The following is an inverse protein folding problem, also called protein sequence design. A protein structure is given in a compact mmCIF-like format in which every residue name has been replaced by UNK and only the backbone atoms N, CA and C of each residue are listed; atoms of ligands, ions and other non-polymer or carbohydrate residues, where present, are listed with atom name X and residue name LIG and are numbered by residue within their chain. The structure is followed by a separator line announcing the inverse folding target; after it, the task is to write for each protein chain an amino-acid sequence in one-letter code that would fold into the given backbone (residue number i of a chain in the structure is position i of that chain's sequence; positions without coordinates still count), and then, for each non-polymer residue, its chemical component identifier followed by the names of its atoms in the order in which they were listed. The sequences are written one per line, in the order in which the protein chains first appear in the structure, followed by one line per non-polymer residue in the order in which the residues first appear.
data_IF_528626016471
#
_entry.id   IF_528626016471
#
_cell.length_a   1.000
_cell.length_b   1.000
_cell.length_c   1.000
_cell.angle_alpha   90.00
_cell.angle_beta   90.00
_cell.angle_gamma   90.00
#
_symmetry.space_group_name_H-M   'P 1'
#
loop_
_entity.id
_entity.type
_entity.pdbx_description
1 polymer ?
#
# COMPACT_ATOMS: atom_id res chain seq x y z
N UNK A 1 23.93 8.76 2.06
CA UNK A 1 23.50 8.07 0.85
C UNK A 1 24.01 8.25 -0.16
N UNK A 2 25.03 8.04 -0.79
CA UNK A 2 25.57 8.31 -2.04
C UNK A 2 25.42 7.77 -3.27
N UNK A 3 24.55 6.43 -3.12
CA UNK A 3 24.19 5.62 -3.93
C UNK A 3 22.82 5.84 -4.99
N UNK A 4 21.86 7.13 -4.00
CA UNK A 4 21.06 7.47 -4.72
C UNK A 4 20.97 8.68 -5.57
N UNK A 5 20.72 8.15 -6.66
CA UNK A 5 20.94 9.01 -8.46
C UNK A 5 19.53 9.71 -8.21
N UNK A 6 20.53 11.08 -7.87
CA UNK A 6 19.51 12.26 -8.23
C UNK A 6 18.76 12.99 -9.34
N UNK A 7 19.28 11.76 -10.56
CA UNK A 7 19.06 12.24 -12.28
C UNK A 7 17.54 11.03 -12.88
N UNK A 8 17.76 10.38 -12.05
CA UNK A 8 16.94 9.19 -12.19
C UNK A 8 15.74 9.91 -12.23
N UNK A 9 14.94 9.42 -13.03
CA UNK A 9 13.45 9.80 -13.45
C UNK A 9 12.77 9.17 -12.30
N UNK A 10 11.52 9.57 -11.19
CA UNK A 10 10.88 9.19 -10.16
C UNK A 10 9.26 9.43 -10.36
N UNK A 11 8.21 8.51 -10.49
CA UNK A 11 6.91 8.02 -11.27
C UNK A 11 6.38 8.05 -9.80
N UNK A 12 5.46 8.51 -9.27
CA UNK A 12 4.54 9.09 -8.25
C UNK A 12 3.59 7.79 -8.63
N UNK A 13 4.09 6.72 -7.37
CA UNK A 13 2.72 5.21 -7.20
C UNK A 13 1.52 5.45 -8.15
N UNK A 14 1.03 6.58 -7.88
CA UNK A 14 -0.50 6.83 -7.54
C UNK A 14 -0.43 7.04 -9.27
N UNK A 15 0.08 7.56 -9.93
CA UNK A 15 0.14 7.37 -11.33
C UNK A 15 0.81 6.66 -11.86
N UNK A 16 1.12 5.31 -11.89
CA UNK A 16 1.34 3.82 -12.58
C UNK A 16 1.11 3.72 -13.69
N UNK A 17 -0.21 3.58 -13.60
CA UNK A 17 -1.17 3.57 -14.85
C UNK A 17 -1.16 4.15 -15.77
N UNK A 18 -0.84 5.67 -15.59
CA UNK A 18 -0.48 6.49 -16.67
C UNK A 18 1.11 6.53 -17.44
N UNK A 19 1.97 5.75 -16.25
CA UNK A 19 3.31 5.91 -16.86
C UNK A 19 3.49 4.51 -17.08
N UNK A 20 2.45 3.31 -17.07
CA UNK A 20 2.81 2.39 -17.86
C UNK A 20 2.43 2.31 -19.20
N UNK A 21 1.73 3.69 -19.27
CA UNK A 21 1.08 3.67 -20.83
C UNK A 21 1.40 4.58 -21.98
N UNK A 22 2.50 5.04 -20.72
CA UNK A 22 3.51 6.21 -21.74
C UNK A 22 4.38 5.69 -22.68
N UNK A 23 4.14 6.39 -24.14
CA UNK A 23 4.72 6.35 -25.30
C UNK A 23 6.18 6.60 -25.19
N UNK A 24 6.17 8.20 -24.73
CA UNK A 24 8.02 8.69 -24.60
C UNK A 24 8.22 8.46 -23.47
N UNK A 25 9.55 7.66 -23.87
CA UNK A 25 10.58 6.90 -22.61
C UNK A 25 9.41 6.14 -21.66
N UNK A 26 9.02 4.79 -21.94
CA UNK A 26 8.30 4.15 -21.62
C UNK A 26 9.62 3.27 -20.71
N UNK A 27 8.40 2.76 -19.60
CA UNK A 27 8.99 2.05 -18.23
C UNK A 27 9.32 -0.04 -19.92
N UNK A 28 10.27 0.03 -19.54
CA UNK A 28 10.71 -1.51 -20.46
C UNK A 28 11.09 -2.31 -19.05
N UNK A 29 11.61 -1.86 -18.15
CA UNK A 29 11.52 -3.15 -17.14
C UNK A 29 11.14 -2.90 -15.51
N UNK A 30 10.54 -3.91 -14.68
CA UNK A 30 10.50 -3.34 -13.77
C UNK A 30 10.03 -4.36 -12.98
N UNK A 31 10.90 -3.90 -11.57
CA UNK A 31 11.23 -5.31 -10.43
C UNK A 31 10.33 -4.70 -9.52
N UNK A 32 9.15 -5.53 -9.10
CA UNK A 32 8.08 -5.24 -7.99
C UNK A 32 8.59 -6.62 -6.72
N UNK A 33 9.06 -5.72 -5.90
CA UNK A 33 8.92 -6.50 -4.42
C UNK A 33 8.25 -5.93 -3.49
N UNK A 34 7.82 -6.83 -2.29
CA UNK A 34 7.16 -5.92 -0.98
C UNK A 34 5.73 -5.53 -1.38
N UNK A 35 5.44 -5.50 -2.50
CA UNK A 35 4.15 -4.50 -3.26
C UNK A 35 3.06 -5.67 -4.34
N UNK A 36 1.84 -5.37 -4.22
CA UNK A 36 1.01 -5.59 -5.12
C UNK A 36 0.44 -4.79 -5.92
N UNK A 37 1.05 -3.83 -6.91
CA UNK A 37 0.11 -3.25 -7.27
C UNK A 37 -1.16 -3.38 -8.38
N UNK A 38 -0.89 -3.91 -9.02
CA UNK A 38 -2.16 -4.85 -9.55
C UNK A 38 -3.44 -4.48 -9.13
N UNK A 39 -3.21 -4.49 -7.74
CA UNK A 39 -4.48 -4.59 -6.76
C UNK A 39 -4.59 -3.10 -5.77
N UNK A 40 -3.29 -2.74 -5.28
CA UNK A 40 -3.41 -1.65 -4.65
C UNK A 40 -3.66 -0.33 -4.62
N UNK A 41 -2.50 -0.06 -6.55
CA UNK A 41 -2.60 0.90 -6.96
C UNK A 41 -3.93 1.44 -7.86
N UNK A 42 -4.14 2.87 -7.91
CA UNK A 42 -5.37 3.39 -8.49
C UNK A 42 -5.18 3.02 -9.80
N UNK A 43 -6.65 3.11 -10.04
CA UNK A 43 -7.31 2.78 -11.35
C UNK A 43 -6.33 1.00 -12.10
N UNK A 44 -6.12 0.13 -11.01
CA UNK A 44 -5.94 -1.34 -11.41
C UNK A 44 -5.73 -1.42 -13.08
N UNK A 45 -6.97 -1.58 -13.03
CA UNK A 45 -7.42 -1.78 -14.52
C UNK A 45 -6.46 -1.50 -15.74
N UNK A 46 -6.21 -0.49 -15.66
CA UNK A 46 -4.96 0.11 -16.75
C UNK A 46 -3.58 -0.32 -15.99
N UNK A 47 -3.41 -0.33 -14.95
CA UNK A 47 -2.06 -1.02 -13.99
C UNK A 47 -2.06 -2.46 -15.01
N UNK A 48 -3.01 -3.47 -14.77
CA UNK A 48 -2.82 -4.73 -15.07
C UNK A 48 -2.98 -4.83 -16.83
N UNK A 49 -3.11 -3.83 -17.95
CA UNK A 49 -3.16 -3.63 -19.42
C UNK A 49 -1.58 -3.35 -19.35
N UNK A 50 -0.98 -2.17 -18.67
CA UNK A 50 0.17 -1.98 -18.46
C UNK A 50 1.00 -3.17 -18.40
N UNK A 51 0.66 -3.98 -17.27
CA UNK A 51 1.65 -4.94 -16.48
C UNK A 51 1.56 -6.22 -17.71
N UNK A 52 0.82 -6.39 -18.50
CA UNK A 52 0.25 -7.29 -19.42
C UNK A 52 1.15 -6.75 -20.92
N UNK A 53 1.92 -5.79 -21.30
CA UNK A 53 2.54 -5.60 -22.62
C UNK A 53 3.62 -6.61 -22.41
N UNK A 54 3.64 -7.01 -23.87
CA UNK A 54 4.88 -7.93 -24.75
C UNK A 54 6.24 -7.16 -24.34
N UNK A 55 5.97 -5.73 -24.52
CA UNK A 55 7.89 -5.18 -24.23
C UNK A 55 7.70 -4.67 -22.83
N UNK A 56 7.40 -4.38 -21.86
CA UNK A 56 7.62 -4.76 -20.27
C UNK A 56 8.01 -6.15 -19.75
N UNK A 57 9.21 -6.00 -19.65
CA UNK A 57 9.79 -6.82 -19.15
C UNK A 57 10.22 -6.55 -17.38
N UNK A 58 8.94 -7.76 -16.58
CA UNK A 58 8.47 -7.72 -15.00
C UNK A 58 9.09 -8.93 -14.37
N UNK A 59 9.85 -8.42 -13.45
CA UNK A 59 10.51 -9.48 -11.80
C UNK A 59 9.53 -9.55 -11.08
N UNK A 60 8.97 -9.90 -10.96
CA UNK A 60 8.25 -9.81 -9.30
C UNK A 60 9.01 -10.91 -8.02
N UNK A 61 9.34 -10.22 -6.68
CA UNK A 61 10.00 -11.10 -5.79
C UNK A 61 8.81 -11.04 -4.71
N UNK A 62 7.93 -12.06 -4.35
CA UNK A 62 6.81 -11.97 -3.71
C UNK A 62 6.62 -13.40 -2.58
N UNK A 63 6.02 -13.61 -1.49
CA UNK A 63 5.83 -14.36 -0.97
C UNK A 63 4.50 -15.79 -1.42
N UNK A 64 4.08 -15.14 -1.90
CA UNK A 64 2.93 -16.08 -2.86
C UNK A 64 2.12 -15.14 -4.20
N UNK A 65 1.78 -15.84 -5.25
CA UNK A 65 1.98 -15.58 -6.46
C UNK A 65 0.24 -14.34 -6.02
N UNK A 66 0.75 -13.32 -6.48
CA UNK A 66 0.08 -12.19 -5.97
C UNK A 66 -0.57 -12.15 -7.25
N UNK A 67 -1.70 -10.53 -7.32
CA UNK A 67 -2.54 -10.28 -9.11
C UNK A 67 -1.22 -9.81 -9.62
N UNK A 68 -0.31 -9.08 -9.27
CA UNK A 68 1.07 -8.59 -9.73
C UNK A 68 1.86 -9.81 -10.36
N UNK A 69 1.83 -10.73 -9.22
CA UNK A 69 3.02 -12.17 -9.74
C UNK A 69 2.21 -12.48 -11.22
N UNK A 70 0.84 -12.66 -11.52
CA UNK A 70 0.69 -13.39 -12.95
C UNK A 70 0.80 -12.64 -13.90
N UNK A 71 1.63 -11.57 -13.66
CA UNK A 71 2.03 -10.94 -15.20
C UNK A 71 3.31 -10.47 -15.06
N UNK A 72 4.26 -11.62 -14.20
CA UNK A 72 5.50 -11.40 -14.32
C UNK A 72 6.14 -12.30 -15.00
N UNK A 73 7.18 -11.90 -15.68
CA UNK A 73 8.42 -13.15 -16.92
C UNK A 73 9.17 -13.72 -15.93
N UNK A 74 9.07 -13.30 -14.73
CA UNK A 74 9.87 -14.18 -13.51
C UNK A 74 9.51 -13.71 -12.33
N UNK A 75 8.95 -14.97 -11.86
CA UNK A 75 8.35 -15.02 -10.32
C UNK A 75 9.75 -15.50 -9.29
N UNK A 76 9.81 -14.51 -8.31
CA UNK A 76 11.13 -15.34 -7.37
C UNK A 76 10.52 -15.32 -5.81
N UNK A 77 10.40 -16.52 -5.35
CA UNK A 77 10.55 -16.78 -3.98
C UNK A 77 10.63 -15.60 -3.09
N UNK A 78 10.45 -14.84 -2.05
CA UNK A 78 10.87 -14.33 -0.97
C UNK A 78 10.78 -14.52 0.17
N UNK A 79 11.94 -14.58 1.21
CA UNK A 79 11.66 -14.66 2.61
C UNK A 79 10.60 -14.16 3.42
N UNK A 80 9.89 -14.65 4.34
CA UNK A 80 9.04 -13.73 5.02
C UNK A 80 10.03 -13.40 6.36
N UNK A 81 9.54 -12.90 7.07
CA UNK A 81 9.84 -11.86 8.21
C UNK A 81 10.66 -12.84 9.13
N UNK A 82 10.20 -14.59 9.05
CA UNK A 82 10.35 -14.84 10.18
C UNK A 82 11.51 -15.99 9.72
N UNK A 83 12.13 -15.89 8.58
CA UNK A 83 12.95 -16.32 7.47
C UNK A 83 14.38 -15.62 7.46
N UNK A 84 14.26 -14.44 7.55
CA UNK A 84 15.42 -13.34 7.57
C UNK A 84 15.77 -12.45 8.64
N UNK A 85 16.95 -11.91 9.36
CA UNK A 85 16.94 -11.22 9.65
C UNK A 85 16.90 -9.99 9.25
N UNK A 86 16.06 -8.72 9.95
CA UNK A 86 15.88 -7.37 10.17
C UNK A 86 15.80 -6.59 11.36
N UNK A 87 15.29 -5.29 11.32
CA UNK A 87 15.24 -4.30 12.24
C UNK A 87 13.95 -3.94 11.60
N UNK A 88 13.51 -3.29 13.24
CA UNK A 88 11.88 -2.98 13.29
C UNK A 88 11.84 -1.77 13.84
N UNK A 89 10.60 -0.73 13.62
CA UNK A 89 10.37 0.26 14.57
C UNK A 89 8.76 -0.09 14.27
N UNK A 90 7.91 0.89 14.92
CA UNK A 90 6.52 1.09 15.25
C UNK A 90 5.88 2.45 15.08
N UNK A 91 4.64 2.29 14.64
CA UNK A 91 4.60 3.63 15.62
C UNK A 91 3.90 3.90 16.90
N UNK A 92 3.39 2.49 17.16
CA UNK A 92 2.84 2.52 18.91
C UNK A 92 3.90 2.96 19.77
N UNK A 93 5.11 3.22 19.54
CA UNK A 93 6.53 2.98 20.62
C UNK A 93 7.14 3.37 19.73
N UNK A 94 8.64 3.93 21.05
CA UNK A 94 9.36 4.53 20.94
C UNK A 94 10.96 3.29 20.49
N UNK A 95 10.73 2.16 20.57
CA UNK A 95 11.84 1.41 20.68
C UNK A 95 12.40 0.79 19.24
N UNK A 96 14.06 0.68 19.08
CA UNK A 96 14.77 -0.36 17.98
C UNK A 96 14.64 -1.38 18.17
N UNK A 97 13.94 -2.32 17.15
CA UNK A 97 14.06 -4.12 17.13
C UNK A 97 14.78 -4.51 16.85
N UNK A 98 15.65 -5.83 16.49
CA UNK A 98 16.28 -6.39 16.00
C UNK A 98 15.84 -7.95 15.90
N UNK A 99 15.41 -8.45 14.83
CA UNK A 99 14.68 -9.66 14.70
C UNK A 99 15.65 -11.17 13.96
N UNK A 100 16.23 -11.59 14.87
CA UNK A 100 16.77 -12.69 13.98
C UNK A 100 16.20 -13.59 12.92
N UNK A 101 16.12 -14.39 12.33
CA UNK A 101 15.31 -15.50 11.69
C UNK A 101 15.12 -16.57 12.73
N UNK A 102 13.83 -17.03 12.55
CA UNK A 102 13.65 -17.71 13.84
C UNK A 102 13.20 -19.10 13.14
N UNK A 103 12.73 -19.19 11.48
CA UNK A 103 12.90 -20.90 10.67
C UNK A 103 13.75 -20.50 9.51
N UNK A 104 14.02 -21.84 9.29
CA UNK A 104 14.76 -21.64 7.96
C UNK A 104 14.23 -21.69 6.71
N UNK A 105 14.75 -20.16 5.49
CA UNK A 105 13.52 -20.29 3.89
C UNK A 105 13.32 -21.16 3.54
N UNK A 106 11.85 -21.39 3.57
CA UNK A 106 11.75 -22.35 2.52
C UNK A 106 11.35 -22.53 1.07
N UNK A 107 11.74 -23.74 0.53
CA UNK A 107 12.26 -24.25 -0.55
C UNK A 107 13.31 -23.72 -0.97
N UNK A 108 13.19 -22.68 -1.92
CA UNK A 108 13.68 -21.62 -3.09
C UNK A 108 13.83 -20.08 -2.62
N UNK A 109 13.30 -19.78 -1.42
CA UNK A 109 13.32 -18.34 -0.93
C UNK A 109 14.46 -17.74 -0.71
N UNK A 110 14.63 -16.59 -1.16
CA UNK A 110 15.18 -15.92 -0.68
C UNK A 110 14.77 -14.26 -0.24
N UNK A 111 15.77 -13.77 0.41
CA UNK A 111 15.88 -12.45 0.63
C UNK A 111 15.98 -11.24 -0.51
N UNK A 112 14.98 -10.38 -0.04
CA UNK A 112 15.21 -9.56 -1.17
C UNK A 112 16.94 -8.40 -1.04
N UNK A 113 17.41 -8.36 0.05
CA UNK A 113 19.05 -8.42 -0.10
C UNK A 113 19.68 -8.95 -0.23
N UNK A 114 19.59 -10.29 -0.35
CA UNK A 114 20.27 -11.71 -1.22
C UNK A 114 19.91 -10.91 -2.92
N UNK A 115 19.06 -11.38 -3.11
CA UNK A 115 18.78 -10.87 -4.47
C UNK A 115 19.05 -9.60 -5.07
N UNK A 116 19.33 -8.31 -4.89
CA UNK A 116 19.81 -7.52 -4.90
C UNK A 116 21.29 -7.48 -4.90
N UNK A 117 22.04 -8.37 -3.94
CA UNK A 117 23.23 -8.67 -4.06
C UNK A 117 23.81 -9.19 -5.42
N UNK A 118 23.06 -10.48 -5.58
CA UNK A 118 23.61 -11.04 -6.90
C UNK A 118 23.27 -10.31 -8.03
N UNK A 119 21.72 -9.83 -8.28
CA UNK A 119 21.70 -9.13 -9.46
C UNK A 119 23.14 -7.48 -9.45
N UNK A 120 23.66 -6.85 -8.43
CA UNK A 120 24.73 -6.24 -8.34
C UNK A 120 25.97 -6.81 -9.11
N UNK A 121 25.70 -8.06 -8.40
CA UNK A 121 27.13 -9.24 -8.69
C UNK A 121 27.24 -8.94 -10.82
N UNK A 122 25.87 -9.34 -10.96
CA UNK A 122 25.91 -9.47 -12.21
C UNK A 122 25.86 -8.61 -13.34
N UNK A 123 25.11 -7.39 -12.87
CA UNK A 123 25.26 -5.92 -13.40
C UNK A 123 26.75 -5.06 -13.08
N UNK A 124 27.79 -5.97 -12.36
CA UNK A 124 29.54 -5.65 -12.11
C UNK A 124 29.41 -4.19 -11.54
N UNK A 125 28.57 -4.03 -10.51
CA UNK A 125 28.67 -3.19 -9.80
C UNK A 125 29.46 -3.49 -8.47
N UNK A 126 30.27 -2.43 -8.41
CA UNK A 126 31.51 -2.38 -7.38
C UNK A 126 31.05 -1.70 -6.00
N UNK A 127 30.23 -1.19 -5.79
CA UNK A 127 30.30 -0.18 -4.52
C UNK A 127 30.13 -1.05 -3.50
N UNK A 128 30.88 -1.06 -2.16
CA UNK A 128 31.24 -1.61 -1.51
C UNK A 128 29.97 -2.27 -0.63
N UNK A 129 28.93 -1.21 -0.18
CA UNK A 129 27.63 -1.46 0.22
C UNK A 129 26.47 -2.47 -0.07
N UNK A 130 26.90 -2.61 -1.11
CA UNK A 130 26.16 -3.42 -2.05
C UNK A 130 26.10 -4.99 -1.62
N UNK A 131 27.31 -5.08 -0.78
CA UNK A 131 27.66 -6.49 -0.85
C UNK A 131 28.23 -6.55 0.69
N UNK A 132 27.87 -5.49 1.72
CA UNK A 132 27.91 -5.72 3.24
C UNK A 132 27.07 -6.79 3.74
N UNK A 133 27.67 -7.61 5.08
CA UNK A 133 27.17 -7.86 5.45
C UNK A 133 25.99 -7.44 6.65
N UNK A 134 25.16 -8.25 7.32
CA UNK A 134 24.34 -7.67 8.55
C UNK A 134 24.81 -6.97 9.49
N UNK A 135 25.83 -7.28 10.17
CA UNK A 135 26.50 -6.62 10.77
C UNK A 135 27.01 -5.29 10.39
N UNK A 136 27.51 -5.34 9.27
CA UNK A 136 28.14 -4.06 8.40
C UNK A 136 26.31 -2.75 8.14
N UNK A 137 25.70 -4.05 7.89
CA UNK A 137 24.50 -2.60 7.83
C UNK A 137 23.95 -2.25 8.66
N UNK A 138 24.24 -2.95 9.93
CA UNK A 138 23.67 -2.30 10.44
C UNK A 138 24.44 -1.57 11.53
N UNK A 139 25.87 -1.81 11.52
CA UNK A 139 26.84 -0.34 11.52
C UNK A 139 26.50 0.80 11.45
N UNK A 140 26.31 0.99 10.06
CA UNK A 140 26.28 1.83 9.21
C UNK A 140 24.40 2.59 9.62
N UNK A 141 23.49 1.82 9.65
CA UNK A 141 22.20 2.49 10.17
C UNK A 141 22.40 2.86 11.33
N UNK A 142 23.42 2.52 12.36
CA UNK A 142 23.35 3.31 14.03
C UNK A 142 24.58 4.04 13.34
N UNK A 143 25.34 4.48 13.02
CA UNK A 143 26.31 5.65 12.49
C UNK A 143 25.59 6.84 12.22
N UNK A 144 24.84 7.56 13.02
CA UNK A 144 23.78 8.66 12.88
C UNK A 144 23.77 9.58 13.61
N UNK A 145 24.03 11.13 13.76
CA UNK A 145 24.29 12.00 14.31
C UNK A 145 22.52 12.21 15.42
N UNK A 146 21.80 11.50 14.81
CA UNK A 146 20.77 11.15 15.79
C UNK A 146 20.96 11.41 17.28
N UNK A 147 20.64 12.23 17.85
CA UNK A 147 20.99 12.03 19.28
C UNK A 147 19.93 10.93 19.71
N UNK A 148 18.86 10.48 19.17
CA UNK A 148 17.60 9.63 20.03
C UNK A 148 18.33 8.17 19.49
N UNK A 149 19.82 8.04 18.91
CA UNK A 149 20.65 7.06 18.68
C UNK A 149 21.44 6.87 19.87
N UNK A 150 21.48 7.46 20.37
CA UNK A 150 22.82 7.34 21.01
C UNK A 150 23.04 6.48 21.82
N UNK A 151 24.44 5.81 22.17
CA UNK A 151 24.72 4.76 23.09
C UNK A 151 23.88 3.51 22.83
N UNK A 152 23.63 3.54 21.43
CA UNK A 152 22.65 1.88 21.22
C UNK A 152 23.69 2.00 19.44
N UNK A 153 24.03 0.90 19.72
CA UNK A 153 25.30 0.34 18.77
C UNK A 153 24.78 -1.41 18.05
N UNK A 154 25.41 -1.77 17.19
CA UNK A 154 24.61 -3.29 16.37
C UNK A 154 25.19 -4.10 17.83
N UNK A 155 26.03 -4.32 18.34
CA UNK A 155 26.43 -5.27 19.34
C UNK A 155 25.26 -4.89 20.78
N UNK A 156 24.85 -3.98 20.79
CA UNK A 156 23.58 -4.09 21.77
C UNK A 156 22.62 -4.07 21.53
N UNK A 157 22.38 -4.10 20.48
CA UNK A 157 21.03 -3.80 19.35
C UNK A 157 20.34 -5.64 19.39
N UNK A 158 21.74 -6.21 18.67
CA UNK A 158 21.74 -7.53 18.73
C UNK A 158 21.75 -8.47 19.98
N UNK A 159 22.41 -7.56 21.02
CA UNK A 159 22.42 -8.67 22.13
C UNK A 159 20.58 -8.56 23.15
N UNK A 160 20.18 -7.00 22.94
CA UNK A 160 19.19 -6.30 24.09
C UNK A 160 17.98 -7.24 23.37
N UNK A 161 18.25 -6.89 21.62
CA UNK A 161 16.49 -7.29 20.52
C UNK A 161 16.07 -6.10 20.60
N UNK A 162 15.44 -5.17 21.90
CA UNK A 162 14.99 -4.53 21.75
C UNK A 162 15.18 -3.15 23.00
N UNK A 163 15.75 -1.67 22.17
CA UNK A 163 16.40 -1.26 22.42
C UNK A 163 15.46 0.45 22.70
N UNK A 164 15.36 0.94 23.58
CA UNK A 164 13.96 2.33 23.54
C UNK A 164 15.47 3.56 23.11
N UNK A 165 14.74 4.15 22.41
CA UNK A 165 15.51 5.50 21.33
C UNK A 165 15.33 6.44 23.19
N UNK A 166 16.50 7.16 22.83
CA UNK A 166 17.56 8.09 23.98
C UNK A 166 16.26 9.33 23.65
N UNK A 167 15.18 9.39 24.06
CA UNK A 167 14.52 10.70 24.26
C UNK A 167 14.36 11.26 24.91
N UNK A 168 13.93 13.25 25.16
CA UNK A 168 14.09 13.74 26.19
C UNK A 168 12.71 13.34 27.04
N UNK A 169 12.79 14.19 28.20
CA UNK A 169 11.57 13.70 29.39
C UNK A 169 11.24 14.79 29.81
N UNK A 170 10.69 15.56 29.63
CA UNK A 170 9.07 14.92 29.40
C UNK A 170 9.66 14.88 27.73
N UNK A 171 8.89 14.14 26.78
CA UNK A 171 8.93 14.09 25.14
C UNK A 171 7.94 14.96 24.24
N UNK A 172 7.92 16.40 24.72
CA UNK A 172 6.85 17.19 23.75
C UNK A 172 7.81 17.50 22.89
N UNK A 173 7.40 17.41 21.18
CA UNK A 173 8.31 17.75 20.41
C UNK A 173 8.01 18.92 19.64
N UNK A 174 7.22 19.63 20.15
CA UNK A 174 7.06 21.20 19.72
C UNK A 174 7.19 22.18 20.86
N UNK A 175 7.59 21.49 22.76
CA UNK A 175 7.92 22.47 23.24
C UNK A 175 8.92 23.88 23.59
N UNK A 176 9.44 23.43 22.22
CA UNK A 176 10.66 24.65 22.33
C UNK A 176 10.16 25.25 21.06
N UNK A 177 9.09 25.18 20.28
CA UNK A 177 8.37 26.25 19.08
C UNK A 177 8.61 25.11 17.83
N UNK A 178 8.34 25.83 16.80
CA UNK A 178 8.06 24.76 15.35
C UNK A 178 9.37 24.82 15.19
N UNK A 179 9.87 24.07 13.93
CA UNK A 179 10.52 24.32 12.75
C UNK A 179 11.02 25.13 11.94
N UNK A 180 9.14 26.37 11.86
CA UNK A 180 9.95 27.67 11.46
C UNK A 180 11.00 28.81 11.92
N UNK A 181 11.47 30.09 10.98
CA UNK A 181 12.44 30.43 11.48
C UNK A 181 11.94 31.33 12.86
N UNK A 182 10.92 31.89 13.06
CA UNK A 182 9.44 32.20 14.00
C UNK A 182 9.29 31.26 15.15
N UNK A 183 10.02 29.81 15.60
CA UNK A 183 9.42 29.36 16.47
C UNK A 183 7.69 29.30 16.06
N UNK A 184 6.97 29.58 15.56
CA UNK A 184 5.58 29.73 15.46
C UNK A 184 4.92 28.34 15.23
N UNK A 185 3.67 27.87 15.09
CA UNK A 185 3.00 27.64 14.51
C UNK A 185 2.10 28.12 13.80
N UNK A 186 2.13 27.77 12.40
CA UNK A 186 1.45 28.28 11.35
C UNK A 186 0.11 27.25 10.85
N UNK A 187 -0.88 27.60 11.40
CA UNK A 187 -2.19 27.61 10.71
C UNK A 187 -2.56 28.09 9.13
N UNK A 188 -2.88 26.97 8.19
CA UNK A 188 -2.84 27.69 7.15
C UNK A 188 -4.73 28.03 7.77
N UNK A 189 -4.88 29.51 6.63
CA UNK A 189 -5.89 29.83 6.38
C UNK A 189 -7.24 28.26 6.31
N UNK A 190 -8.29 28.27 6.92
CA UNK A 190 -9.18 27.28 6.80
C UNK A 190 -9.96 28.03 5.12
N UNK A 191 -9.82 27.09 3.77
CA UNK A 191 -10.19 27.52 3.05
C UNK A 191 -12.10 27.95 3.40
N UNK A 192 -12.57 29.04 2.73
CA UNK A 192 -14.00 28.97 3.43
C UNK A 192 -14.69 27.90 2.95
N UNK A 193 -14.56 26.85 1.63
CA UNK A 193 -15.37 25.53 1.84
C UNK A 193 -13.93 24.78 1.23
N UNK A 194 -14.46 23.44 2.43
CA UNK A 194 -13.41 21.96 1.79
C UNK A 194 -14.27 21.23 0.91
N UNK A 195 -13.84 21.99 -0.52
CA UNK A 195 -14.17 21.38 -1.50
C UNK A 195 -13.51 19.88 -1.69
N UNK A 196 -13.96 18.66 -1.60
CA UNK A 196 -13.71 17.44 -2.61
C UNK A 196 -13.32 17.64 -3.64
N UNK A 197 -12.78 17.34 -4.22
CA UNK A 197 -12.67 17.17 -6.50
C UNK A 197 -13.98 16.99 -6.56
N UNK A 198 -14.38 15.45 -6.48
CA UNK A 198 -15.90 14.56 -6.75
C UNK A 198 -16.49 14.93 -5.91
N UNK A 199 -17.79 15.52 -6.16
CA UNK A 199 -18.83 15.52 -5.84
C UNK A 199 -19.97 14.74 -6.10
N UNK A 200 -20.72 14.28 -5.25
CA UNK A 200 -22.13 13.81 -5.49
C UNK A 200 -22.54 14.42 -6.30
N UNK A 201 -23.40 13.85 -7.79
CA UNK A 201 -24.49 14.26 -8.64
C UNK A 201 -25.80 13.50 -8.60
N UNK A 202 -26.45 13.91 -9.90
CA UNK A 202 -27.16 13.21 -10.37
C UNK A 202 -27.32 12.07 -11.05
N UNK A 203 -25.67 11.84 -11.77
CA UNK A 203 -25.50 10.37 -12.08
C UNK A 203 -24.24 9.42 -11.25
N UNK A 204 -23.87 9.98 -10.30
CA UNK A 204 -22.88 9.30 -9.38
C UNK A 204 -23.55 9.66 -7.74
N UNK A 205 -24.69 9.73 -6.85
CA UNK A 205 -25.13 10.15 -6.22
C UNK A 205 -24.90 9.87 -4.33
N UNK A 206 -23.76 8.67 -4.56
CA UNK A 206 -23.28 8.64 -3.74
C UNK A 206 -21.91 8.46 -3.22
N UNK A 207 -21.12 8.85 -1.98
CA UNK A 207 -19.60 9.18 -1.92
C UNK A 207 -19.24 7.54 -1.41
N UNK A 208 -18.33 6.97 -2.09
CA UNK A 208 -17.79 5.81 -1.62
C UNK A 208 -16.59 6.47 -0.51
N UNK A 209 -16.46 5.53 0.54
CA UNK A 209 -15.26 5.44 1.81
C UNK A 209 -15.02 4.27 1.79
N UNK A 210 -13.37 4.30 2.00
CA UNK A 210 -12.66 2.64 1.86
C UNK A 210 -11.74 2.65 2.92
N UNK A 211 -11.85 2.49 4.31
CA UNK A 211 -11.80 1.94 5.62
C UNK A 211 -10.82 1.06 5.71
N UNK A 212 -9.83 0.94 6.19
CA UNK A 212 -8.65 -0.63 6.33
C UNK A 212 -9.76 -1.14 6.94
N UNK A 213 -9.71 -2.89 6.33
CA UNK A 213 -10.12 -4.16 7.12
C UNK A 213 -9.55 -4.03 8.31
N UNK A 214 -10.36 -4.68 10.18
CA UNK A 214 -9.53 -5.28 11.19
C UNK A 214 -8.61 -6.10 11.21
N UNK A 215 -8.94 -7.14 9.99
CA UNK A 215 -7.84 -8.23 9.71
C UNK A 215 -6.97 -8.14 8.59
N UNK A 216 -6.76 -7.32 8.09
CA UNK A 216 -6.46 -7.57 6.35
C UNK A 216 -6.31 -6.22 6.08
N UNK A 217 -4.31 -5.76 6.50
CA UNK A 217 -3.67 -4.76 5.95
C UNK A 217 -3.46 -4.24 4.61
N UNK A 218 -4.09 -3.68 3.86
CA UNK A 218 -4.20 -3.36 2.05
C UNK A 218 -4.15 -5.17 1.82
N UNK A 219 -3.63 -5.24 0.80
CA UNK A 219 -3.23 -7.16 0.61
C UNK A 219 -2.87 -7.88 1.70
N UNK A 220 -1.78 -7.43 2.12
CA UNK A 220 -0.87 -8.64 3.68
C UNK A 220 -1.93 -9.34 4.46
N UNK A 221 -2.15 -10.71 4.03
CA UNK A 221 -2.91 -12.12 4.29
C UNK A 221 -4.18 -11.99 4.16
N UNK A 222 -4.82 -11.55 2.93
CA UNK A 222 -5.78 -11.56 1.79
C UNK A 222 -5.23 -12.60 1.19
N UNK A 223 -5.11 -13.89 1.38
CA UNK A 223 -5.22 -14.87 0.61
C UNK A 223 -5.14 -16.16 1.56
N UNK A 224 -5.36 -15.66 3.06
CA UNK A 224 -5.29 -17.26 4.30
C UNK A 224 -6.95 -17.49 4.39
N UNK A 225 -7.15 -18.42 4.44
CA UNK A 225 -8.44 -18.59 4.25
C UNK A 225 -9.51 -18.01 5.35
N UNK A 226 -8.41 -18.31 6.85
CA UNK A 226 -8.91 -18.31 7.86
C UNK A 226 -9.53 -16.61 8.29
N UNK A 227 -8.77 -15.75 7.99
CA UNK A 227 -8.38 -14.57 8.03
C UNK A 227 -9.54 -14.19 7.00
N UNK A 228 -9.80 -14.35 5.38
CA UNK A 228 -11.01 -14.31 4.50
C UNK A 228 -12.25 -14.40 4.81
N UNK A 229 -12.65 -15.52 5.89
CA UNK A 229 -13.33 -15.96 6.58
C UNK A 229 -14.35 -14.83 7.71
N UNK A 230 -12.73 -14.46 8.31
CA UNK A 230 -12.91 -13.28 9.26
C UNK A 230 -13.45 -12.27 8.79
N UNK A 231 -12.81 -11.73 7.57
CA UNK A 231 -13.35 -10.42 7.35
C UNK A 231 -14.50 -10.64 6.18
N UNK A 232 -15.13 -11.87 6.59
CA UNK A 232 -16.92 -11.71 5.89
C UNK A 232 -16.91 -12.34 4.90
N UNK A 233 -15.81 -13.00 4.66
CA UNK A 233 -15.46 -14.36 3.51
C UNK A 233 -15.28 -14.00 1.78
N UNK A 234 -15.97 -12.78 1.41
CA UNK A 234 -16.08 -12.39 -0.16
C UNK A 234 -16.10 -10.24 0.59
N UNK A 235 -15.42 -9.71 -0.86
CA UNK A 235 -15.92 -8.65 -0.92
C UNK A 235 -17.05 -8.22 -0.76
N UNK A 236 -17.64 -7.35 0.41
CA UNK A 236 -18.90 -6.62 0.39
C UNK A 236 -18.78 -5.01 0.44
N UNK A 237 -20.20 -4.54 0.27
CA UNK A 237 -20.08 -3.12 0.82
C UNK A 237 -21.20 -2.65 1.94
N UNK A 238 -21.09 -1.74 2.41
CA UNK A 238 -22.28 -1.47 3.55
C UNK A 238 -23.16 -0.26 2.75
N UNK A 239 -24.63 0.05 3.23
CA UNK A 239 -24.94 0.57 2.68
C UNK A 239 -26.16 0.78 3.31
N UNK A 240 -26.54 2.49 3.77
CA UNK A 240 -27.64 2.59 4.41
C UNK A 240 -29.19 2.18 3.93
N UNK A 241 -29.90 1.77 4.73
CA UNK A 241 -31.68 1.18 4.48
C UNK A 241 -32.38 2.45 3.53
N UNK A 242 -31.90 3.62 3.65
CA UNK A 242 -32.92 4.19 2.88
C UNK A 242 -32.06 4.66 1.29
N UNK A 243 -30.90 4.09 1.32
CA UNK A 243 -30.67 4.34 -0.11
C UNK A 243 -30.86 2.93 -0.76
N UNK A 244 -30.88 2.20 -0.06
CA UNK A 244 -31.31 0.25 -0.38
C UNK A 244 -32.42 0.67 -0.67
N UNK A 245 -33.02 0.90 -0.27
CA UNK A 245 -34.82 1.00 -1.04
C UNK A 245 -35.06 2.10 -2.00
N UNK A 246 -33.81 3.02 -1.66
CA UNK A 246 -33.82 3.93 -3.44
C UNK A 246 -33.31 3.59 -4.36
N UNK A 247 -32.47 2.54 -4.21
CA UNK A 247 -32.00 1.82 -5.70
C UNK A 247 -32.40 0.59 -5.82
N UNK A 248 -33.34 -0.28 -4.79
CA UNK A 248 -33.98 -1.11 -5.30
C UNK A 248 -32.84 -2.48 -4.86
N UNK A 249 -32.30 -1.77 -3.85
CA UNK A 249 -31.32 -2.76 -3.22
C UNK A 249 -31.83 -3.67 -2.15
N UNK A 250 -31.38 -5.07 -2.51
CA UNK A 250 -31.93 -6.47 -0.88
C UNK A 250 -30.45 -6.55 -0.55
N UNK A 251 -30.66 -6.73 0.75
CA UNK A 251 -29.51 -6.95 1.65
C UNK A 251 -29.19 -8.27 1.13
N UNK A 252 -27.62 -8.33 1.18
CA UNK A 252 -26.57 -9.64 0.58
C UNK A 252 -27.19 -9.73 -1.09
N UNK A 253 -28.04 -9.44 -1.53
CA UNK A 253 -27.81 -9.09 -3.02
C UNK A 253 -26.60 -8.67 -3.62
N UNK A 254 -26.18 -8.98 -5.16
CA UNK A 254 -25.17 -8.47 -5.64
C UNK A 254 -25.40 -7.33 -6.60
N UNK A 255 -24.70 -6.57 -6.26
CA UNK A 255 -24.87 -5.20 -6.87
C UNK A 255 -23.66 -4.45 -7.67
N UNK A 256 -24.26 -4.31 -8.69
CA UNK A 256 -22.85 -3.10 -9.68
C UNK A 256 -22.44 -1.95 -8.83
N UNK A 257 -21.22 -1.41 -9.25
CA UNK A 257 -20.55 -0.32 -8.28
C UNK A 257 -20.19 0.51 -9.48
N UNK A 258 -20.13 1.63 -9.88
CA UNK A 258 -19.57 2.12 -10.85
C UNK A 258 -19.67 3.94 -10.91
N UNK A 259 -17.93 4.03 -11.10
CA UNK A 259 -17.29 5.61 -10.75
C UNK A 259 -17.15 5.63 -11.83
N UNK A 260 -16.61 7.25 -12.41
CA UNK A 260 -15.88 7.35 -13.99
C UNK A 260 -14.71 6.71 -14.24
N UNK A 261 -13.98 5.99 -13.17
CA UNK A 261 -13.23 5.39 -13.41
C UNK A 261 -13.36 4.12 -14.00
N UNK A 262 -14.36 3.47 -13.57
CA UNK A 262 -14.58 2.00 -13.73
C UNK A 262 -15.74 1.41 -12.81
N UNK A 263 -15.84 -0.19 -12.61
CA UNK A 263 -17.12 -0.67 -12.28
C UNK A 263 -16.67 -2.20 -11.68
N UNK A 264 -17.71 -2.26 -10.97
CA UNK A 264 -16.84 -3.56 -9.87
C UNK A 264 -18.13 -4.27 -8.73
N UNK A 265 -18.59 -5.44 -9.28
CA UNK A 265 -19.34 -6.41 -8.26
C UNK A 265 -19.45 -6.48 -6.51
N UNK A 266 -20.52 -6.31 -6.00
CA UNK A 266 -19.65 -6.32 -4.50
C UNK A 266 -21.26 -6.90 -4.00
N UNK A 267 -21.05 -7.74 -3.06
CA UNK A 267 -22.24 -8.02 -1.86
C UNK A 267 -22.96 -7.07 -1.39
N UNK A 268 -24.39 -6.50 -1.07
CA UNK A 268 -24.40 -5.64 -0.67
C UNK A 268 -24.71 -5.80 1.14
N UNK A 269 -24.08 -5.19 1.86
CA UNK A 269 -24.59 -5.08 3.56
C UNK A 269 -25.64 -3.92 3.55
N UNK A 270 -26.96 -4.32 4.11
CA UNK A 270 -27.97 -3.47 4.40
C UNK A 270 -27.84 -2.67 6.03
N UNK A 271 -27.37 -1.96 6.10
CA UNK A 271 -27.12 -1.80 7.55
C UNK A 271 -26.97 0.12 7.98
N UNK A 272 -27.15 0.69 8.98
CA UNK A 272 -26.76 1.62 9.85
C UNK A 272 -26.37 2.11 10.25
N UNK A 273 -25.12 1.06 10.19
CA UNK A 273 -23.24 1.34 10.13
C UNK A 273 -22.95 2.33 8.97
N UNK A 274 -23.71 2.58 8.00
CA UNK A 274 -23.79 3.70 7.09
C UNK A 274 -24.47 4.74 7.32
N UNK A 275 -24.09 6.05 6.62
CA UNK A 275 -25.22 7.08 6.82
C UNK A 275 -25.83 7.30 5.20
N UNK A 276 -27.00 7.70 5.22
CA UNK A 276 -27.67 8.17 3.98
C UNK A 276 -26.34 8.92 2.54
N UNK A 277 -26.43 8.52 1.48
CA UNK A 277 -25.53 8.75 0.75
C UNK A 277 -24.15 8.70 0.67
N UNK A 278 -23.99 7.92 1.63
CA UNK A 278 -22.03 7.49 1.77
C UNK A 278 -22.32 5.56 1.49
N UNK A 279 -21.41 4.88 0.57
CA UNK A 279 -21.23 3.66 0.26
C UNK A 279 -19.73 3.15 1.01
N UNK A 280 -19.95 2.67 2.14
CA UNK A 280 -18.43 2.30 2.73
C UNK A 280 -18.18 0.59 2.21
N UNK A 281 -17.21 0.60 1.50
CA UNK A 281 -16.23 -0.46 1.04
C UNK A 281 -15.15 -1.10 1.71
N UNK A 282 -15.12 -1.98 3.06
CA UNK A 282 -14.29 -2.25 3.45
C UNK A 282 -13.09 -3.37 3.34
N UNK A 283 -11.44 -2.59 3.07
CA UNK A 283 -10.52 -3.10 3.11
C UNK A 283 -10.13 -3.84 1.99
N UNK A 284 -8.98 -3.81 1.05
CA UNK A 284 -8.81 -4.51 -0.23
C UNK A 284 -8.52 -5.46 -0.18
N UNK A 285 -9.24 -5.91 -0.88
CA UNK A 285 -9.45 -8.08 -1.27
C UNK A 285 -8.67 -7.72 -2.94
N UNK A 286 -7.75 -8.83 -2.48
CA UNK A 286 -6.99 -9.41 -4.06
C UNK A 286 -8.28 -9.57 -5.02
N UNK A 287 -7.89 -9.08 -6.37
CA UNK A 287 -8.74 -8.70 -7.64
C UNK A 287 -9.11 -10.72 -7.53
N UNK A 288 -7.93 -11.44 -7.68
CA UNK A 288 -8.36 -13.10 -8.06
C UNK A 288 -9.15 -13.26 -7.11
N UNK A 289 -9.67 -13.23 -6.36
CA UNK A 289 -11.04 -13.42 -4.90
C UNK A 289 -12.07 -13.00 -4.99
N UNK A 290 -12.17 -11.54 -5.50
CA UNK A 290 -13.61 -11.20 -5.64
C UNK A 290 -14.29 -12.15 -7.53
N UNK A 291 -15.52 -11.68 -6.77
CA UNK A 291 -16.43 -12.57 -8.24
C UNK A 291 -16.03 -11.90 -9.66
N UNK A 292 -15.50 -10.53 -9.70
CA UNK A 292 -15.47 -9.68 -11.32
C UNK A 292 -13.83 -9.66 -11.44
N UNK A 293 -13.27 -10.37 -10.33
CA UNK A 293 -11.34 -9.91 -10.67
C UNK A 293 -11.45 -8.46 -10.54
N UNK A 294 -11.83 -8.03 -9.88
CA UNK A 294 -11.85 -6.72 -9.63
C UNK A 294 -11.30 -5.99 -8.47
N UNK A 295 -10.51 -5.18 -8.24
CA UNK A 295 -9.73 -4.68 -6.94
C UNK A 295 -11.33 -3.07 -6.71
N UNK A 296 -11.13 -2.57 -5.48
CA UNK A 296 -11.75 -1.65 -5.20
C UNK A 296 -10.98 -0.23 -5.87
N UNK A 297 -9.66 -0.52 -6.49
CA UNK A 297 -8.67 0.41 -7.11
C UNK A 297 -9.32 0.29 -8.47
N UNK A 298 -9.85 -0.30 -9.05
CA UNK A 298 -10.54 -0.30 -10.40
C UNK A 298 -11.99 0.91 -10.53
N UNK A 299 -12.30 1.52 -9.00
CA UNK A 299 -13.10 2.45 -9.71
C UNK A 299 -12.64 3.38 -8.86
N UNK A 300 -11.26 3.54 -8.55
CA UNK A 300 -10.49 4.71 -8.02
C UNK A 300 -9.49 5.78 -8.55
N UNK A 301 -9.60 6.69 -8.81
CA UNK A 301 -8.88 7.27 -9.83
C UNK A 301 -7.47 8.35 -9.99
N UNK A 302 -6.36 8.19 -10.78
CA UNK A 302 -4.86 8.08 -10.34
C UNK A 302 -5.28 9.56 -9.87
N UNK A 303 -5.95 10.46 -9.35
CA UNK A 303 -6.18 11.73 -8.99
C UNK A 303 -5.11 12.25 -7.82
N UNK A 304 -4.33 13.21 -7.55
CA UNK A 304 -3.69 13.41 -7.07
C UNK A 304 -4.37 14.74 -6.12
N UNK A 305 -3.73 14.63 -4.30
CA UNK A 305 -4.08 15.31 -3.69
C UNK A 305 -3.40 16.54 -3.95
N UNK A 306 -3.63 17.93 -3.92
CA UNK A 306 -3.42 19.59 -4.11
C UNK A 306 -1.80 19.40 -3.59
N UNK A 307 -1.57 18.97 -2.29
CA UNK A 307 -0.20 19.41 -0.86
C UNK A 307 0.74 18.36 -1.44
N UNK A 308 0.75 17.49 -1.05
CA UNK A 308 1.09 15.94 -0.91
C UNK A 308 1.37 15.45 -1.89
N UNK A 309 0.35 15.18 -3.16
CA UNK A 309 0.36 14.11 -4.48
C UNK A 309 0.08 12.74 -3.69
N UNK A 310 -0.48 12.79 -3.01
CA UNK A 310 -1.06 11.66 -2.74
C UNK A 310 -2.23 11.17 -3.25
N UNK A 311 -2.66 9.68 -2.99
CA UNK A 311 -4.09 9.40 -3.92
C UNK A 311 -4.97 9.88 -3.01
N UNK A 312 -6.30 9.48 -3.82
CA UNK A 312 -7.35 10.31 -3.24
C UNK A 312 -8.35 9.30 -3.04
N UNK A 313 -7.99 8.06 -2.35
CA UNK A 313 -8.70 7.06 -2.20
C UNK A 313 -10.31 7.43 -1.46
N UNK A 314 -10.20 7.96 -0.93
CA UNK A 314 -11.37 8.21 -0.12
C UNK A 314 -12.21 9.30 -0.64
N UNK A 315 -12.13 9.42 -1.79
CA UNK A 315 -12.96 10.69 -2.67
C UNK A 315 -13.72 10.10 -3.92
N UNK A 316 -13.55 8.82 -4.45
CA UNK A 316 -14.62 8.56 -5.62
C UNK A 316 -16.12 8.81 -5.25
N UNK A 317 -16.81 9.27 -6.15
CA UNK A 317 -18.08 9.31 -6.32
C UNK A 317 -18.95 8.49 -7.30
N UNK A 318 -20.08 7.40 -6.70
CA UNK A 318 -20.55 6.23 -7.25
C UNK A 318 -21.89 6.22 -7.35
N UNK A 319 -22.53 5.32 -8.37
CA UNK A 319 -23.75 5.03 -8.84
C UNK A 319 -23.97 3.45 -8.36
N UNK A 320 -24.73 3.25 -7.98
CA UNK A 320 -25.06 1.26 -7.47
C UNK A 320 -26.42 0.71 -8.17
N UNK A 321 -26.02 -0.38 -8.52
CA UNK A 321 -27.50 -0.94 -9.58
C UNK A 321 -27.80 -2.27 -9.17
N UNK A 322 -28.81 -2.67 -8.44
CA UNK A 322 -28.96 -4.15 -8.00
C UNK A 322 -28.77 -5.01 -9.82
N UNK A 323 -28.26 -5.98 -9.72
CA UNK A 323 -28.05 -7.22 -10.77
C UNK A 323 -29.25 -8.10 -10.45
N UNK A 324 -29.77 -8.73 -11.70
CA UNK A 324 -30.70 -9.29 -11.64
C UNK A 324 -30.69 -10.72 -10.63
N UNK A 325 -31.29 -11.32 -10.01
CA UNK A 325 -31.21 -12.38 -9.17
C UNK A 325 -31.46 -13.72 -10.56
N UNK A 326 -30.49 -14.30 -10.62
CA UNK A 326 -30.54 -15.50 -11.37
C UNK A 326 -31.09 -16.78 -10.29
#
# INVERSE_FOLDING_TARGET
MHLASTTARKVNMNCLASELERQEDPIRAMFVFNSNPAAVAPDSSRIRKGLARDDLFTVVLEHFQTDTADYADFLLPATTFLEHADVYTSYGHYYLQYADPVVKPRGQAKSNRWFFEQLSKKLGLTDPCLYWNTKQLLDELLDSPNPWLRGIDSERLTRERSVKLQLPSPFLPYAAGSNFPDGKIRFSPAPSQLTFEEQPDNEYPLRLISPPGAVVVNTTMGNVPSIIKQAGGEPHVILHPSDAARFGISHQSRIRITSKTGSILRKAIVSEDSRPGVLIAVGQWWPKLAPDRKSLNDITSERLTDLGGGSTFGNPVVRVEALPQN
#
